data_IF_328725104820
#
_entry.id   IF_328725104820
#
_cell.length_a   1.000
_cell.length_b   1.000
_cell.length_c   1.000
_cell.angle_alpha   90.00
_cell.angle_beta   90.00
_cell.angle_gamma   90.00
#
_symmetry.space_group_name_H-M   'P 1'
#
loop_
_entity.id
_entity.type
_entity.pdbx_description
1 polymer ?
#
# COMPACT_ATOMS: atom_id res chain seq x y z
N UNK A 1 30.31 20.59 -54.67
CA UNK A 1 30.51 19.66 -53.04
C UNK A 1 28.90 19.96 -52.10
N UNK A 2 28.37 18.88 -51.97
CA UNK A 2 26.99 19.47 -51.06
C UNK A 2 27.22 19.70 -49.67
N UNK A 3 26.85 20.96 -49.27
CA UNK A 3 26.99 21.29 -47.36
C UNK A 3 25.71 20.33 -46.89
N UNK A 4 25.97 19.50 -46.44
CA UNK A 4 25.54 18.58 -45.28
C UNK A 4 25.74 19.83 -43.83
N UNK A 5 24.24 20.23 -43.35
CA UNK A 5 24.10 21.04 -42.37
C UNK A 5 23.86 19.71 -41.20
N UNK A 6 24.44 20.11 -40.29
CA UNK A 6 23.73 19.24 -39.16
C UNK A 6 22.98 19.62 -38.42
N UNK A 7 21.96 19.14 -38.26
CA UNK A 7 21.26 19.68 -37.29
C UNK A 7 21.47 19.07 -35.62
N UNK A 8 21.70 20.33 -35.20
CA UNK A 8 21.78 19.85 -33.57
C UNK A 8 20.75 20.03 -32.90
N UNK A 9 20.27 18.63 -32.39
CA UNK A 9 18.85 18.75 -31.61
C UNK A 9 19.49 19.09 -30.00
N UNK A 10 18.82 20.24 -29.55
CA UNK A 10 18.84 20.41 -28.50
C UNK A 10 17.80 19.43 -27.28
N UNK A 11 18.34 18.29 -26.51
CA UNK A 11 17.12 17.89 -25.73
C UNK A 11 17.53 18.77 -24.20
N UNK A 12 16.42 19.67 -24.81
CA UNK A 12 16.06 20.39 -22.89
C UNK A 12 15.85 19.49 -21.57
N UNK A 13 16.70 19.34 -20.86
CA UNK A 13 16.23 18.74 -19.67
C UNK A 13 14.68 18.76 -19.02
N UNK A 14 13.73 17.87 -19.41
CA UNK A 14 12.69 17.97 -18.58
C UNK A 14 12.83 17.85 -16.70
N UNK A 15 13.02 19.32 -16.31
CA UNK A 15 13.09 19.08 -14.55
C UNK A 15 11.40 18.95 -14.61
N UNK A 16 11.40 17.58 -14.06
CA UNK A 16 9.88 17.57 -13.30
C UNK A 16 9.98 17.76 -11.85
N UNK A 17 9.33 18.81 -11.74
CA UNK A 17 9.30 19.67 -10.35
C UNK A 17 7.94 18.17 -9.91
N UNK A 18 8.40 18.32 -8.45
CA UNK A 18 7.88 17.42 -7.45
C UNK A 18 6.53 18.22 -7.08
N UNK A 19 5.22 17.54 -7.60
CA UNK A 19 3.44 18.20 -7.61
C UNK A 19 3.73 18.51 -6.31
N UNK A 20 3.08 20.06 -5.72
CA UNK A 20 3.05 20.00 -4.45
C UNK A 20 1.83 19.36 -3.38
N UNK A 21 1.69 18.29 -2.70
CA UNK A 21 1.08 17.71 -1.50
C UNK A 21 -0.02 18.83 -1.40
N UNK A 22 -1.29 18.63 -1.67
CA UNK A 22 -1.96 19.38 -1.33
C UNK A 22 -2.78 19.08 -0.03
N UNK A 23 -2.41 19.79 1.46
CA UNK A 23 -2.41 19.43 2.29
C UNK A 23 -4.09 18.98 3.01
N UNK A 24 -5.00 19.36 2.24
CA UNK A 24 -6.22 19.07 2.63
C UNK A 24 -6.45 17.79 2.24
N UNK A 25 -5.88 17.30 1.05
CA UNK A 25 -5.99 15.85 0.78
C UNK A 25 -5.24 14.92 1.73
N UNK A 26 -4.80 15.68 2.77
CA UNK A 26 -3.85 14.40 3.65
C UNK A 26 -5.00 13.55 4.68
N UNK A 27 -4.88 12.16 4.36
CA UNK A 27 -6.30 11.05 4.89
C UNK A 27 -5.55 10.89 6.19
N UNK A 28 -4.51 10.62 6.27
CA UNK A 28 -4.00 9.94 7.52
C UNK A 28 -2.13 10.00 7.38
N UNK A 29 -1.59 10.35 8.42
CA UNK A 29 -0.08 9.83 8.78
C UNK A 29 0.49 9.37 9.98
N UNK A 30 1.61 8.59 9.51
CA UNK A 30 2.36 8.12 10.35
C UNK A 30 3.51 8.06 11.09
N UNK A 31 3.96 8.52 11.67
CA UNK A 31 5.24 8.58 12.33
C UNK A 31 6.08 7.39 12.92
N UNK A 32 7.42 6.94 12.60
CA UNK A 32 8.25 5.98 12.94
C UNK A 32 10.16 5.93 12.69
N UNK A 33 10.36 5.00 13.03
CA UNK A 33 11.55 4.56 12.42
C UNK A 33 11.63 3.56 12.08
N UNK A 34 11.69 4.02 10.42
CA UNK A 34 11.26 2.73 9.25
C UNK A 34 12.94 2.64 9.16
N UNK A 35 13.89 2.81 8.67
CA UNK A 35 15.51 2.66 8.58
C UNK A 35 16.08 2.34 9.28
N UNK A 36 15.72 2.32 10.91
CA UNK A 36 16.21 1.51 12.36
C UNK A 36 17.16 2.76 12.40
N UNK A 37 17.88 4.01 12.55
CA UNK A 37 18.26 4.60 12.73
C UNK A 37 18.30 5.49 13.60
N UNK A 38 17.37 5.58 14.30
CA UNK A 38 16.85 5.77 15.80
C UNK A 38 16.35 7.28 15.42
N UNK A 39 16.03 7.61 14.36
CA UNK A 39 15.17 9.17 14.17
C UNK A 39 13.84 8.89 13.80
N UNK A 40 13.19 9.93 13.52
CA UNK A 40 11.41 9.93 13.77
C UNK A 40 11.35 9.93 12.00
N UNK A 41 11.40 9.25 11.59
CA UNK A 41 10.42 9.44 9.67
C UNK A 41 8.84 9.13 9.95
N UNK A 42 8.36 9.74 8.38
CA UNK A 42 6.92 9.73 8.11
C UNK A 42 6.46 9.30 6.94
N UNK A 43 5.13 8.84 7.26
CA UNK A 43 4.34 8.27 6.45
C UNK A 43 2.93 8.41 6.09
N UNK A 44 2.46 9.35 4.86
CA UNK A 44 1.74 9.61 4.58
C UNK A 44 0.54 9.24 3.87
N UNK A 45 -0.35 9.26 3.55
CA UNK A 45 -1.34 8.93 2.60
C UNK A 45 -2.52 9.99 2.07
N UNK A 46 -2.14 10.25 0.90
CA UNK A 46 -2.88 11.07 0.54
C UNK A 46 -3.60 10.93 -0.62
N UNK A 47 -4.89 11.52 -1.03
CA UNK A 47 -5.92 11.28 -2.12
C UNK A 47 -5.52 12.11 -2.87
N UNK A 48 -5.46 11.98 -4.56
CA UNK A 48 -5.18 12.52 -5.51
C UNK A 48 -6.47 13.35 -5.72
N UNK A 49 -7.32 12.20 -6.23
CA UNK A 49 -9.20 12.72 -6.66
C UNK A 49 -9.70 12.07 -6.45
N UNK A 50 -11.56 12.79 -5.93
CA UNK A 50 -11.97 11.66 -5.00
C UNK A 50 -12.54 10.60 -6.10
N UNK A 51 -12.52 9.39 -5.31
CA UNK A 51 -12.78 8.05 -5.49
C UNK A 51 -11.64 7.42 -6.40
N UNK A 52 -10.49 8.23 -6.79
CA UNK A 52 -9.38 7.49 -7.21
C UNK A 52 -8.13 6.88 -6.49
N UNK A 53 -7.54 5.77 -6.76
CA UNK A 53 -6.71 5.35 -5.71
C UNK A 53 -5.71 6.35 -5.17
N UNK A 54 -5.32 6.20 -4.06
CA UNK A 54 -4.45 7.43 -3.36
C UNK A 54 -3.44 7.16 -3.52
N UNK A 55 -2.18 8.03 -3.07
CA UNK A 55 -1.24 8.25 -2.88
C UNK A 55 -0.54 7.52 -1.77
N UNK A 56 0.83 7.11 -1.54
CA UNK A 56 1.16 6.82 0.02
C UNK A 56 2.89 7.37 -0.45
N UNK A 57 3.31 8.86 0.43
CA UNK A 57 4.13 9.43 0.25
C UNK A 57 5.16 8.86 1.91
N UNK A 58 6.53 8.85 1.56
CA UNK A 58 7.77 8.55 2.54
C UNK A 58 8.46 9.35 2.41
N UNK A 59 9.35 9.74 4.10
CA UNK A 59 10.42 10.67 4.17
C UNK A 59 10.44 10.01 5.23
N UNK A 60 11.93 9.82 5.26
CA UNK A 60 13.70 9.81 6.49
C UNK A 60 13.67 10.44 6.98
N UNK A 61 14.29 10.44 7.85
CA UNK A 61 14.96 11.90 8.98
C UNK A 61 15.86 12.09 8.72
N UNK A 62 16.73 12.82 7.62
CA UNK A 62 18.40 13.74 8.32
C UNK A 62 18.44 13.94 9.53
N UNK A 63 19.40 13.17 10.22
CA UNK A 63 20.21 13.15 11.66
C UNK A 63 20.72 14.40 11.37
N UNK A 64 21.42 14.36 10.84
CA UNK A 64 22.68 15.55 10.61
C UNK A 64 21.76 16.74 10.40
N UNK A 65 20.97 17.32 9.98
CA UNK A 65 20.20 18.19 9.44
C UNK A 65 18.98 18.23 9.64
N UNK A 66 18.43 17.27 10.71
CA UNK A 66 17.07 17.63 10.88
C UNK A 66 15.96 17.56 10.44
N UNK A 67 16.11 17.22 9.33
CA UNK A 67 14.84 17.86 8.20
C UNK A 67 14.08 16.57 7.25
N UNK A 68 13.21 16.29 7.29
CA UNK A 68 12.40 15.01 6.18
C UNK A 68 13.47 15.02 5.14
N UNK A 69 13.59 13.87 4.71
CA UNK A 69 14.11 13.77 3.13
C UNK A 69 13.07 13.02 2.57
N UNK A 70 12.04 13.03 1.36
CA UNK A 70 11.72 12.25 0.35
C UNK A 70 12.28 10.82 0.16
N UNK A 71 11.38 10.16 0.68
CA UNK A 71 12.47 8.35 0.43
C UNK A 71 11.67 7.80 -0.72
N UNK A 72 10.17 8.33 -0.83
CA UNK A 72 9.64 7.31 -1.98
C UNK A 72 8.09 8.29 -2.17
N UNK A 73 7.23 7.66 -3.24
CA UNK A 73 6.30 7.78 -3.31
C UNK A 73 5.71 6.12 -3.85
N UNK A 74 4.55 5.91 -3.39
CA UNK A 74 3.75 4.59 -4.05
C UNK A 74 2.32 5.49 -4.93
N UNK A 75 2.36 5.00 -5.92
CA UNK A 75 1.46 6.55 -6.77
C UNK A 75 0.03 5.76 -7.17
N UNK A 76 -0.91 5.64 -6.98
CA UNK A 76 -2.12 5.21 -7.50
C UNK A 76 -2.57 3.40 -6.71
N UNK A 77 -2.04 3.10 -5.81
CA UNK A 77 -2.41 1.49 -5.44
C UNK A 77 -3.11 1.84 -3.86
N UNK A 78 -3.57 2.87 -2.99
CA UNK A 78 -4.25 2.71 -1.89
C UNK A 78 -5.53 2.92 -1.88
N UNK A 79 -6.34 1.68 -2.10
CA UNK A 79 -7.95 1.85 -2.31
C UNK A 79 -8.28 2.32 -1.16
N UNK A 80 -9.54 2.89 -0.91
CA UNK A 80 -10.17 3.08 0.18
C UNK A 80 -10.98 4.95 -0.25
N UNK A 81 -11.65 4.90 1.02
CA UNK A 81 -12.61 6.44 0.47
C UNK A 81 -12.30 7.07 1.92
N UNK A 82 -12.47 8.36 1.84
CA UNK A 82 -11.85 9.43 2.39
C UNK A 82 -13.11 10.40 2.55
N UNK A 83 -13.80 10.49 4.08
CA UNK A 83 -14.81 11.60 4.21
C UNK A 83 -14.49 12.99 3.92
N UNK A 84 -15.39 13.56 3.03
CA UNK A 84 -15.88 15.45 3.48
C UNK A 84 -14.78 16.25 3.80
N UNK A 85 -13.59 16.14 2.90
CA UNK A 85 -13.30 17.35 2.24
C UNK A 85 -13.87 18.26 1.02
N UNK A 86 -14.24 17.38 0.20
CA UNK A 86 -14.60 18.12 -0.83
C UNK A 86 -16.13 17.40 -1.37
N UNK A 87 -17.02 16.26 -0.39
CA UNK A 87 -17.84 15.80 -0.18
C UNK A 87 -18.55 15.92 0.96
N UNK A 88 -19.34 16.89 0.95
CA UNK A 88 -20.45 16.97 2.27
C UNK A 88 -21.56 16.36 2.28
N UNK A 89 -21.69 15.59 2.95
CA UNK A 89 -23.17 14.47 3.70
C UNK A 89 -22.57 12.93 3.68
N UNK A 90 -21.20 13.14 3.18
CA UNK A 90 -20.49 11.87 3.43
C UNK A 90 -19.54 11.65 4.63
N UNK A 91 -20.55 11.32 6.06
CA UNK A 91 -19.95 11.48 6.76
C UNK A 91 -20.02 9.96 7.29
N UNK A 92 -18.72 9.44 7.96
CA UNK A 92 -18.59 8.08 8.28
C UNK A 92 -18.61 6.66 7.09
N UNK A 93 -17.15 7.15 6.13
CA UNK A 93 -16.97 5.93 5.46
C UNK A 93 -16.28 4.86 6.44
N UNK A 94 -16.51 3.38 6.21
CA UNK A 94 -16.08 2.34 6.91
C UNK A 94 -14.54 1.31 5.89
N UNK A 95 -14.33 2.81 4.98
CA UNK A 95 -13.30 2.34 4.45
C UNK A 95 -12.12 2.86 4.39
N UNK A 96 -11.94 3.62 5.06
CA UNK A 96 -10.64 4.90 5.03
C UNK A 96 -9.34 3.60 5.63
N UNK A 97 -8.37 3.89 4.65
CA UNK A 97 -6.99 3.41 5.20
C UNK A 97 -5.95 3.57 6.38
N UNK A 98 -5.77 2.85 7.32
CA UNK A 98 -5.27 2.74 8.77
C UNK A 98 -3.73 2.42 8.44
N UNK A 99 -3.07 2.82 9.49
CA UNK A 99 -1.55 3.23 9.31
C UNK A 99 -0.74 2.86 10.60
N UNK A 100 -0.63 1.75 11.23
CA UNK A 100 0.18 1.72 12.45
C UNK A 100 1.74 1.39 12.03
N UNK A 101 2.13 1.98 13.22
CA UNK A 101 3.64 1.49 13.64
C UNK A 101 3.88 0.55 14.31
N UNK A 102 4.95 -0.84 13.63
CA UNK A 102 4.70 -1.80 14.92
C UNK A 102 6.13 -1.42 15.07
N UNK A 103 6.50 -2.32 16.13
CA UNK A 103 7.63 -1.79 17.64
C UNK A 103 8.75 -2.58 16.59
N UNK A 104 9.51 -3.53 15.07
CA UNK A 104 10.24 -3.66 14.46
C UNK A 104 10.63 -2.56 13.38
N UNK A 105 9.67 -1.45 13.78
CA UNK A 105 10.10 -0.28 12.16
C UNK A 105 9.63 -0.74 11.16
N UNK A 106 8.40 -1.87 11.43
CA UNK A 106 7.52 -1.53 10.12
C UNK A 106 6.16 -1.12 10.21
N UNK A 107 5.82 -1.16 9.28
CA UNK A 107 4.01 -0.28 9.32
C UNK A 107 3.38 -1.14 8.70
N UNK A 108 2.16 -1.55 9.73
CA UNK A 108 0.71 -2.10 9.06
C UNK A 108 0.37 -1.43 8.32
N UNK A 109 0.14 -1.55 6.94
CA UNK A 109 -1.15 -0.48 6.18
C UNK A 109 -2.08 -1.77 5.97
N UNK A 110 -3.70 -1.28 6.64
CA UNK A 110 -4.85 -1.99 6.41
C UNK A 110 -5.60 -1.03 5.29
N UNK A 111 -6.48 -1.39 4.69
CA UNK A 111 -6.90 -1.31 3.49
C UNK A 111 -8.51 -2.16 3.90
N UNK A 112 -9.35 -1.49 4.80
CA UNK A 112 -10.60 -1.87 4.22
C UNK A 112 -11.28 -1.68 2.63
N UNK A 113 -11.77 -2.90 2.70
CA UNK A 113 -12.50 -2.96 1.07
C UNK A 113 -13.94 -2.04 0.86
N UNK A 114 -14.32 -1.24 0.19
CA UNK A 114 -15.69 -0.71 -0.19
C UNK A 114 -16.20 -2.04 -0.43
N UNK A 115 -17.05 -2.18 -0.09
CA UNK A 115 -18.37 -3.27 -0.35
C UNK A 115 -19.10 -3.08 -1.55
N UNK A 116 -18.40 -4.43 -2.10
CA UNK A 116 -19.31 -5.04 -3.30
C UNK A 116 -20.51 -5.41 -3.56
N UNK A 117 -21.50 -4.92 -2.81
CA UNK A 117 -22.81 -5.74 -2.64
C UNK A 117 -22.65 -6.51 -1.22
N UNK A 118 -22.77 -7.64 -0.92
CA UNK A 118 -22.68 -7.92 0.40
C UNK A 118 -21.30 -8.63 0.18
N UNK A 119 -19.92 -8.42 -0.78
CA UNK A 119 -19.05 -8.93 -0.56
C UNK A 119 -17.86 -7.85 -0.14
N UNK A 120 -16.61 -8.26 1.15
CA UNK A 120 -15.96 -7.62 1.79
C UNK A 120 -14.81 -8.15 1.42
N UNK A 121 -13.70 -7.58 1.22
CA UNK A 121 -12.08 -8.22 1.22
C UNK A 121 -11.26 -6.97 2.23
N UNK A 122 -11.01 -7.40 3.55
CA UNK A 122 -10.43 -6.11 4.03
C UNK A 122 -9.02 -7.10 3.49
N UNK A 123 -7.64 -5.97 3.60
CA UNK A 123 -6.21 -6.30 3.28
C UNK A 123 -5.37 -5.52 4.38
N UNK A 124 -4.51 -6.21 4.31
CA UNK A 124 -3.39 -5.77 5.48
C UNK A 124 -1.88 -6.18 4.57
N UNK A 125 -0.94 -5.18 4.06
CA UNK A 125 0.17 -5.20 4.22
C UNK A 125 0.87 -4.84 5.09
N UNK A 126 2.37 -5.44 5.78
CA UNK A 126 2.93 -5.17 6.96
C UNK A 126 4.42 -4.39 5.85
N UNK A 127 4.73 -3.46 5.53
CA UNK A 127 5.76 -2.34 5.40
C UNK A 127 6.85 -2.94 5.38
N UNK A 128 8.44 -3.20 5.34
CA UNK A 128 9.13 -3.00 5.71
C UNK A 128 10.82 -2.22 4.82
N UNK A 129 10.87 -1.13 5.20
CA UNK A 129 12.31 -0.61 4.87
C UNK A 129 13.70 -1.16 4.80
N UNK A 130 13.83 -1.98 3.65
CA UNK A 130 15.37 -2.48 3.25
C UNK A 130 16.12 -2.03 2.05
N UNK A 131 17.21 -2.29 2.53
CA UNK A 131 18.19 -1.90 1.48
C UNK A 131 18.46 -0.61 0.09
N UNK A 132 17.34 0.78 0.62
CA UNK A 132 17.12 2.35 0.38
C UNK A 132 15.62 2.22 -0.03
N UNK A 133 14.87 0.64 0.29
CA UNK A 133 13.33 0.73 -0.54
C UNK A 133 12.32 0.68 0.75
N UNK A 134 10.93 0.98 0.80
CA UNK A 134 9.78 -0.22 1.47
C UNK A 134 9.32 -1.08 0.50
N UNK A 135 9.80 -2.17 0.86
CA UNK A 135 9.02 -3.81 0.52
C UNK A 135 7.68 -3.91 1.37
N UNK A 136 7.17 -5.34 0.20
CA UNK A 136 5.82 -5.43 0.93
C UNK A 136 6.64 -7.01 1.85
N UNK A 137 6.49 -6.83 3.23
CA UNK A 137 6.74 -8.10 3.70
C UNK A 137 6.04 -9.00 4.05
N UNK A 138 4.85 -8.82 4.26
CA UNK A 138 3.55 -9.59 4.65
C UNK A 138 2.04 -8.94 3.95
N UNK A 139 1.65 -10.21 3.32
CA UNK A 139 -0.12 -9.57 2.71
C UNK A 139 -1.17 -10.86 3.81
N UNK A 140 -1.91 -10.19 4.17
CA UNK A 140 -3.30 -10.67 4.55
C UNK A 140 -4.63 -10.12 4.02
N UNK A 141 -5.33 -11.36 3.88
CA UNK A 141 -6.74 -10.75 3.58
C UNK A 141 -7.71 -11.35 4.59
N UNK A 142 -8.83 -10.70 4.59
CA UNK A 142 -10.22 -11.30 4.83
C UNK A 142 -11.23 -11.35 4.14
N UNK A 143 -12.20 -12.19 3.97
CA UNK A 143 -13.33 -12.22 3.07
C UNK A 143 -14.48 -12.53 3.69
N UNK A 144 -15.43 -11.89 3.55
CA UNK A 144 -16.65 -11.96 3.74
C UNK A 144 -17.69 -12.10 3.04
N UNK A 145 -18.78 -12.44 2.49
CA UNK A 145 -20.28 -12.64 1.76
C UNK A 145 -21.49 -12.51 2.80
N UNK A 146 -22.14 -10.98 2.84
CA UNK A 146 -22.76 -10.93 4.34
C UNK A 146 -24.17 -11.25 3.99
N UNK A 147 -24.35 -11.48 2.57
CA UNK A 147 -25.78 -12.51 2.64
C UNK A 147 -25.60 -13.76 2.09
N UNK A 148 -24.20 -14.61 2.23
CA UNK A 148 -24.52 -16.29 2.14
C UNK A 148 -23.74 -16.62 3.26
N UNK A 149 -24.60 -17.57 3.61
CA UNK A 149 -24.03 -18.42 5.05
C UNK A 149 -22.77 -19.40 4.33
N UNK A 150 -22.08 -19.17 5.43
CA UNK A 150 -20.87 -19.91 5.59
C UNK A 150 -19.74 -19.70 4.45
N UNK A 151 -19.94 -18.32 3.93
CA UNK A 151 -18.92 -17.80 3.04
C UNK A 151 -18.01 -16.58 3.27
N UNK A 152 -16.69 -17.60 3.72
CA UNK A 152 -15.75 -16.61 4.03
C UNK A 152 -14.19 -17.01 3.96
N UNK A 153 -13.24 -16.62 3.78
CA UNK A 153 -11.67 -17.04 3.57
C UNK A 153 -10.79 -16.02 4.42
N UNK A 154 -9.33 -16.34 4.46
CA UNK A 154 -8.25 -15.78 4.92
C UNK A 154 -7.22 -16.41 4.54
N UNK A 155 -6.22 -15.34 4.48
CA UNK A 155 -5.02 -15.72 4.40
C UNK A 155 -4.23 -14.40 5.12
N UNK A 156 -2.87 -15.36 5.61
CA UNK A 156 -2.11 -14.68 5.83
C UNK A 156 -0.78 -15.17 6.08
N UNK A 157 0.24 -14.77 4.77
CA UNK A 157 1.49 -15.17 4.42
C UNK A 157 2.56 -14.21 4.15
N UNK A 158 3.75 -14.63 4.79
CA UNK A 158 5.04 -13.56 4.69
C UNK A 158 5.64 -13.93 3.47
N UNK A 159 5.86 -12.87 2.51
CA UNK A 159 6.19 -12.74 1.25
C UNK A 159 7.45 -12.78 1.22
N UNK A 160 8.61 -12.72 1.86
CA UNK A 160 9.99 -12.41 2.15
C UNK A 160 10.56 -14.12 2.25
N UNK A 161 9.79 -15.25 2.57
CA UNK A 161 9.59 -16.14 2.88
C UNK A 161 9.02 -17.15 2.35
N UNK A 162 7.56 -16.75 1.32
CA UNK A 162 7.00 -17.44 0.61
C UNK A 162 6.04 -18.32 1.17
N UNK A 163 5.80 -18.11 2.79
CA UNK A 163 5.23 -18.99 3.91
C UNK A 163 4.21 -18.87 4.53
N UNK A 164 3.03 -19.29 4.79
CA UNK A 164 1.87 -18.82 5.49
C UNK A 164 0.55 -19.73 5.48
N UNK A 165 -0.38 -19.49 5.94
CA UNK A 165 -1.68 -19.97 5.83
C UNK A 165 -2.97 -19.32 5.34
N UNK A 166 -3.95 -20.06 4.91
CA UNK A 166 -4.88 -19.50 4.45
C UNK A 166 -6.28 -20.65 4.88
N UNK A 167 -7.43 -19.97 5.21
CA UNK A 167 -8.67 -20.92 5.40
C UNK A 167 -9.52 -20.36 4.49
N UNK A 168 -10.66 -21.26 3.98
CA UNK A 168 -11.78 -21.32 3.43
C UNK A 168 -13.09 -21.97 3.92
N UNK A 169 -14.19 -21.25 4.49
CA UNK A 169 -15.18 -21.93 5.00
C UNK A 169 -16.09 -22.06 4.17
N UNK A 170 -16.44 -24.09 4.06
CA UNK A 170 -17.24 -25.00 2.92
C UNK A 170 -18.73 -24.26 3.49
N UNK A 171 -19.18 -25.79 1.92
CA UNK A 171 -20.80 -25.31 2.06
C UNK A 171 -21.73 -25.72 3.85
N UNK A 172 -20.52 -26.75 4.23
CA UNK A 172 -21.33 -27.55 5.32
C UNK A 172 -20.75 -26.91 6.76
N UNK A 173 -20.37 -25.34 6.71
CA UNK A 173 -19.90 -24.55 7.86
C UNK A 173 -18.90 -24.93 7.94
N UNK A 174 -18.11 -26.40 7.52
CA UNK A 174 -16.64 -26.32 8.50
C UNK A 174 -15.25 -25.49 7.33
N UNK A 175 -14.66 -25.35 8.15
CA UNK A 175 -13.51 -24.43 7.69
C UNK A 175 -12.10 -25.29 7.14
N UNK A 176 -12.05 -25.25 6.13
CA UNK A 176 -10.83 -25.93 5.35
C UNK A 176 -9.40 -25.38 5.42
N UNK A 177 -8.09 -25.44 6.05
CA UNK A 177 -7.10 -24.91 6.50
C UNK A 177 -6.37 -25.32 5.27
N UNK A 178 -5.22 -24.57 4.93
CA UNK A 178 -3.98 -24.92 3.83
C UNK A 178 -2.82 -23.98 4.22
N UNK A 179 -1.70 -24.82 3.83
CA UNK A 179 -0.65 -23.54 4.10
C UNK A 179 0.39 -23.12 2.36
N UNK A 180 0.44 -21.89 2.69
CA UNK A 180 1.27 -21.26 1.69
C UNK A 180 2.02 -21.88 1.69
N UNK A 181 2.80 -22.17 0.42
CA UNK A 181 4.59 -22.43 -0.05
C UNK A 181 4.45 -22.00 -1.17
N UNK A 182 4.77 -20.61 -1.29
CA UNK A 182 5.25 -20.10 -2.85
C UNK A 182 7.04 -19.88 -2.69
N UNK A 183 7.21 -19.60 -3.81
CA UNK A 183 8.59 -18.52 -3.88
C UNK A 183 8.67 -17.30 -3.21
N UNK A 184 9.74 -17.11 -2.26
CA UNK A 184 10.21 -16.33 -1.43
C UNK A 184 10.20 -14.78 -2.50
N UNK A 185 10.11 -13.48 -2.07
CA UNK A 185 10.28 -12.62 -2.70
C UNK A 185 10.51 -10.98 -2.08
N UNK A 186 11.62 -10.40 -2.35
CA UNK A 186 11.54 -9.58 -2.01
C UNK A 186 10.84 -8.30 -2.85
N UNK A 187 9.72 -7.57 -2.82
CA UNK A 187 8.91 -7.10 -3.71
C UNK A 187 8.91 -5.43 -3.06
N UNK A 188 9.67 -4.34 -3.73
CA UNK A 188 9.31 -3.09 -4.07
C UNK A 188 8.05 -2.83 -3.42
N UNK A 189 7.14 -2.01 -2.42
CA UNK A 189 5.71 -1.80 -2.47
C UNK A 189 5.54 -0.69 -3.67
N UNK A 190 6.35 -0.14 -4.49
CA UNK A 190 5.67 0.60 -5.63
C UNK A 190 5.33 -0.36 -6.82
N UNK A 191 5.92 -1.78 -6.66
CA UNK A 191 6.02 -2.87 -7.65
C UNK A 191 4.57 -3.64 -7.08
N UNK A 192 4.08 -3.48 -6.05
CA UNK A 192 3.19 -4.85 -5.64
C UNK A 192 1.86 -4.38 -6.47
N UNK A 193 1.38 -5.48 -6.51
CA UNK A 193 0.20 -5.96 -7.22
C UNK A 193 -0.78 -6.62 -6.09
N UNK A 194 -1.61 -6.58 -6.09
CA UNK A 194 -2.79 -6.89 -5.22
C UNK A 194 -3.09 -8.53 -5.38
N UNK A 195 -3.43 -8.61 -6.83
CA UNK A 195 -3.63 -9.97 -7.49
C UNK A 195 -2.35 -11.23 -7.11
N UNK A 196 -1.11 -10.49 -6.95
CA UNK A 196 -0.10 -11.30 -6.52
C UNK A 196 0.08 -12.10 -5.31
N UNK A 197 -1.05 -10.85 -4.62
CA UNK A 197 -1.12 -11.31 -2.74
C UNK A 197 -2.30 -12.70 -2.83
N UNK A 198 -3.22 -12.46 -3.19
CA UNK A 198 -3.87 -13.61 -3.81
C UNK A 198 -3.57 -15.32 -4.22
N UNK A 199 -3.23 -14.50 -5.72
CA UNK A 199 -2.79 -16.23 -5.90
C UNK A 199 -1.67 -16.45 -5.40
N UNK A 200 -0.94 -16.12 -4.21
CA UNK A 200 -0.42 -17.00 -3.32
C UNK A 200 -0.57 -17.72 -2.43
N UNK A 201 -2.23 -17.21 -2.48
CA UNK A 201 -3.11 -17.75 -0.98
C UNK A 201 -4.42 -18.91 -1.83
N UNK A 202 -3.58 -18.97 -3.09
CA UNK A 202 -4.72 -20.14 -3.78
C UNK A 202 -5.81 -19.17 -4.27
N UNK A 203 -6.21 -18.04 -4.52
CA UNK A 203 -7.31 -17.65 -4.86
C UNK A 203 -7.46 -17.02 -6.49
#
# INVERSE_FOLDING_TARGET
>A
MRSMLFGLILLLPTVALAEPIETQKIITALTGDWNGDGAVDLAMIVETQPSEPMDMHFFLRDREHNFLRPAGIVRDQILGEWNGYDRSGYEASDTEPELTALPNGSIKLYLPAMPVGSKRINQTLTLAYRDGAFIVARFAYDYHDYLEDNVASDCDYNVLSGKGKSSKMQPDGTTAHATVSVEGKIMPFAEWNTSTGFTACGE
#
